data_IF_443538027581
#
_entry.id   IF_443538027581
#
_cell.length_a   1.000
_cell.length_b   1.000
_cell.length_c   1.000
_cell.angle_alpha   90.00
_cell.angle_beta   90.00
_cell.angle_gamma   90.00
#
_symmetry.space_group_name_H-M   'P 1'
#
loop_
_entity.id
_entity.type
_entity.pdbx_description
1 polymer ?
#
# COMPACT_ATOMS: atom_id res chain seq x y z
N UNK A 1 6.05 29.36 12.76
CA UNK A 1 4.55 28.06 11.73
C UNK A 1 3.31 28.45 11.89
N UNK A 2 2.70 28.15 11.16
CA UNK A 2 1.20 28.66 11.58
C UNK A 2 0.83 26.53 11.48
N UNK A 3 -0.30 26.43 12.93
CA UNK A 3 -0.61 25.33 13.54
C UNK A 3 -0.98 24.09 12.22
N UNK A 4 -1.67 24.52 11.32
CA UNK A 4 -2.07 23.63 10.21
C UNK A 4 -0.66 23.46 9.09
N UNK A 5 0.48 24.06 9.19
CA UNK A 5 1.63 23.37 8.55
C UNK A 5 2.40 22.24 9.26
N UNK A 6 2.17 22.93 10.74
CA UNK A 6 2.80 21.68 11.36
C UNK A 6 2.24 20.55 11.22
N UNK A 7 0.70 20.55 11.69
CA UNK A 7 -0.11 19.62 11.47
C UNK A 7 0.13 18.60 10.01
N UNK A 8 0.24 19.72 8.92
CA UNK A 8 0.45 18.96 7.71
C UNK A 8 1.83 18.21 7.38
N UNK A 9 2.64 18.60 8.63
CA UNK A 9 4.18 17.92 7.99
C UNK A 9 4.08 16.42 9.00
N UNK A 10 3.61 16.88 9.97
CA UNK A 10 3.28 15.47 11.03
C UNK A 10 2.31 14.32 10.57
N UNK A 11 1.57 15.00 9.83
CA UNK A 11 0.49 13.87 8.88
C UNK A 11 1.21 12.67 7.89
N UNK A 12 1.92 13.70 6.93
CA UNK A 12 3.16 13.47 6.16
C UNK A 12 4.04 12.80 6.26
N UNK A 13 4.50 13.09 7.35
CA UNK A 13 5.31 12.04 8.03
C UNK A 13 5.27 11.15 8.87
N UNK A 14 3.87 10.54 9.15
CA UNK A 14 3.00 9.05 9.18
C UNK A 14 3.14 8.63 7.85
N UNK A 15 2.84 9.04 7.06
CA UNK A 15 2.49 8.66 5.53
C UNK A 15 3.77 7.81 5.31
N UNK A 16 4.87 8.99 5.78
CA UNK A 16 5.65 8.15 4.42
C UNK A 16 6.39 6.91 5.53
N UNK A 17 6.65 7.32 7.22
CA UNK A 17 6.85 5.95 7.65
C UNK A 17 6.06 4.47 7.41
N UNK A 18 4.24 4.78 6.93
CA UNK A 18 3.62 4.04 6.93
C UNK A 18 3.86 3.22 5.58
N UNK A 19 4.00 3.71 5.04
CA UNK A 19 5.28 3.40 3.39
C UNK A 19 5.41 2.58 3.16
N UNK A 20 6.72 3.15 4.23
CA UNK A 20 7.90 2.41 4.10
C UNK A 20 8.55 1.08 5.38
N UNK A 21 7.19 0.74 5.84
CA UNK A 21 6.96 -0.26 6.39
C UNK A 21 6.05 -1.68 5.49
N UNK A 22 5.36 -1.11 4.51
CA UNK A 22 4.21 -1.81 4.34
C UNK A 22 4.64 -2.44 2.86
N UNK A 23 5.87 -1.36 2.30
CA UNK A 23 6.76 -1.97 0.78
C UNK A 23 8.18 -2.05 1.21
N UNK A 24 8.30 -2.04 2.10
CA UNK A 24 9.55 -2.56 2.41
C UNK A 24 10.09 -4.12 1.70
N UNK A 25 11.10 -4.13 0.30
CA UNK A 25 10.95 -4.87 -0.46
C UNK A 25 11.33 -6.64 0.07
N UNK A 26 12.15 -6.35 0.97
CA UNK A 26 12.51 -7.58 1.91
C UNK A 26 11.64 -8.23 2.94
N UNK A 27 10.64 -7.52 3.28
CA UNK A 27 9.13 -8.02 3.67
C UNK A 27 8.47 -8.22 2.68
N UNK A 28 7.95 -7.86 1.79
CA UNK A 28 6.96 -8.56 0.46
C UNK A 28 7.53 -9.17 0.03
N UNK A 29 9.36 -9.65 -0.32
CA UNK A 29 9.38 -10.80 -0.99
C UNK A 29 9.10 -12.09 0.23
N UNK A 30 9.37 -12.04 1.56
CA UNK A 30 8.89 -12.98 2.80
C UNK A 30 7.82 -13.15 2.30
N UNK A 31 6.63 -12.47 2.13
CA UNK A 31 5.56 -12.60 1.64
C UNK A 31 5.02 -13.12 0.86
N UNK A 32 5.32 -13.00 -0.38
CA UNK A 32 5.66 -13.70 -1.76
C UNK A 32 5.77 -15.25 -0.98
N UNK A 33 6.86 -15.35 -0.94
CA UNK A 33 7.45 -16.59 -0.80
C UNK A 33 6.53 -17.64 0.21
N UNK A 34 5.78 -17.12 0.82
CA UNK A 34 5.09 -17.84 2.26
C UNK A 34 3.93 -17.76 1.86
N UNK A 35 3.38 -17.03 0.91
CA UNK A 35 1.61 -17.45 -0.28
C UNK A 35 2.34 -18.40 -1.15
N UNK A 36 3.61 -17.97 -1.69
CA UNK A 36 3.62 -19.09 -3.12
C UNK A 36 3.83 -20.78 -1.92
N UNK A 37 4.56 -20.83 -0.94
CA UNK A 37 4.50 -22.07 -0.18
C UNK A 37 3.21 -22.52 0.08
N UNK A 38 1.81 -21.58 -0.03
CA UNK A 38 0.50 -21.87 0.32
C UNK A 38 0.20 -22.82 -0.83
N UNK A 39 0.43 -22.30 -2.03
CA UNK A 39 0.17 -22.37 -3.54
C UNK A 39 -0.35 -21.54 -3.95
N UNK A 40 -0.35 -20.32 -3.43
CA UNK A 40 -1.44 -19.31 -4.05
C UNK A 40 0.10 -18.81 -5.34
N UNK A 41 -0.89 -17.49 -6.17
CA UNK A 41 -0.35 -17.36 -7.29
C UNK A 41 -0.38 -15.78 -7.29
N UNK A 42 -0.89 -14.87 -6.08
CA UNK A 42 -0.53 -13.78 -6.10
C UNK A 42 -0.98 -13.02 -4.38
N UNK A 43 0.29 -12.09 -4.28
CA UNK A 43 -0.07 -11.91 -2.75
C UNK A 43 -0.44 -9.98 -2.97
N UNK A 44 -1.16 -9.97 -1.94
CA UNK A 44 -1.88 -8.12 -1.96
C UNK A 44 -1.57 -7.74 -0.97
N UNK A 45 -0.65 -6.62 -1.40
CA UNK A 45 -0.55 -5.49 0.17
C UNK A 45 -1.96 -4.92 0.58
N UNK A 46 -2.11 -5.21 1.89
CA UNK A 46 -3.55 -5.18 2.32
C UNK A 46 -2.68 -3.93 3.35
N UNK A 47 -3.76 -2.02 2.57
CA UNK A 47 -3.38 -1.26 4.05
C UNK A 47 -4.29 -1.36 5.25
N UNK A 48 -3.84 -0.81 6.72
CA UNK A 48 -4.74 -0.99 7.40
C UNK A 48 -5.29 0.33 7.79
N UNK A 49 -4.52 1.86 6.65
CA UNK A 49 -4.71 3.12 6.63
C UNK A 49 -5.52 3.23 5.06
N UNK A 50 -6.45 3.78 5.22
CA UNK A 50 -6.80 3.75 3.69
C UNK A 50 -6.50 5.35 3.25
N UNK A 51 -4.97 5.26 2.67
CA UNK A 51 -4.63 6.49 2.45
C UNK A 51 -3.95 6.15 0.45
N UNK A 52 -3.70 7.15 -0.28
CA UNK A 52 -3.16 6.59 -1.51
C UNK A 52 -1.86 7.00 -1.18
N UNK A 53 -1.28 5.74 -1.50
CA UNK A 53 0.51 5.72 -0.94
C UNK A 53 1.08 4.88 -2.61
N UNK A 54 0.46 5.24 -3.60
CA UNK A 54 1.04 4.74 -4.40
C UNK A 54 2.27 5.89 -5.47
N UNK A 55 1.64 6.65 -4.75
CA UNK A 55 3.28 7.63 -4.68
C UNK A 55 4.01 8.44 -4.06
N UNK A 56 4.60 7.27 -2.90
CA UNK A 56 5.26 7.71 -2.11
C UNK A 56 6.89 6.67 -2.86
N UNK A 57 7.80 7.27 -2.11
CA UNK A 57 9.24 6.72 -2.65
C UNK A 57 9.54 4.91 -2.47
N UNK A 58 9.05 4.85 -1.35
CA UNK A 58 8.80 3.46 -0.88
C UNK A 58 8.03 2.27 -1.85
N UNK A 59 6.76 3.16 -2.37
CA UNK A 59 6.57 2.66 -3.46
C UNK A 59 6.53 2.19 -4.71
N UNK A 60 7.20 3.12 -5.34
CA UNK A 60 8.32 3.16 -6.29
C UNK A 60 9.92 2.51 -6.10
N UNK A 61 9.78 2.37 -5.20
CA UNK A 61 11.43 1.50 -5.30
C UNK A 61 10.94 0.21 -4.57
N UNK A 62 9.81 -0.18 -4.19
CA UNK A 62 9.18 -1.12 -4.65
C UNK A 62 8.60 -2.06 -5.77
N UNK A 63 8.20 -1.11 -6.76
CA UNK A 63 7.72 -1.36 -8.02
C UNK A 63 8.87 -1.43 -8.75
N UNK A 64 10.08 -0.49 -8.70
CA UNK A 64 11.63 -0.81 -9.63
C UNK A 64 12.09 -2.55 -8.91
N UNK A 65 12.32 -2.68 -7.87
CA UNK A 65 12.02 -3.79 -7.15
C UNK A 65 11.27 -5.10 -8.11
N UNK A 66 10.31 -5.02 -7.70
CA UNK A 66 9.18 -6.20 -8.72
C UNK A 66 9.12 -6.39 -10.12
N UNK A 67 10.16 -5.23 -11.19
CA UNK A 67 10.06 -4.76 -12.38
C UNK A 67 11.80 -6.08 -12.22
N UNK A 68 12.37 -5.50 -11.91
CA UNK A 68 14.00 -6.17 -11.95
C UNK A 68 13.60 -7.99 -11.29
N UNK A 69 12.79 -8.57 -10.96
CA UNK A 69 12.70 -9.62 -10.25
C UNK A 69 11.51 -9.93 -11.15
N UNK A 70 10.97 -9.68 -12.04
CA UNK A 70 9.82 -10.04 -13.16
C UNK A 70 8.46 -10.78 -12.47
N UNK A 71 8.14 -10.01 -11.41
CA UNK A 71 6.79 -10.26 -10.57
C UNK A 71 6.04 -9.25 -11.72
N UNK A 72 4.69 -9.50 -11.76
CA UNK A 72 3.48 -8.56 -12.28
C UNK A 72 2.76 -8.28 -11.32
N UNK A 73 2.43 -6.65 -11.61
CA UNK A 73 1.46 -6.08 -10.59
C UNK A 73 0.82 -4.88 -11.12
N UNK A 74 -0.31 -4.66 -10.28
CA UNK A 74 -1.04 -3.86 -10.72
C UNK A 74 -1.99 -2.83 -9.40
N UNK A 75 -2.35 -1.77 -9.27
CA UNK A 75 -2.57 -1.09 -8.42
C UNK A 75 -4.26 -0.91 -8.26
N UNK A 76 -4.97 -1.65 -7.74
CA UNK A 76 -6.25 -1.71 -7.23
C UNK A 76 -7.13 -1.45 -7.08
N UNK A 77 -8.29 -0.51 -7.12
CA UNK A 77 -9.08 0.30 -6.40
C UNK A 77 -9.55 -0.35 -4.99
N UNK A 78 -9.37 -0.02 -4.10
CA UNK A 78 -10.27 -0.31 -2.37
C UNK A 78 -10.98 0.69 -2.20
N UNK A 79 -12.20 0.05 -1.86
CA UNK A 79 -13.31 1.06 -0.82
C UNK A 79 -13.09 0.79 0.52
N UNK A 80 -13.25 1.83 1.14
CA UNK A 80 -13.42 1.36 2.77
C UNK A 80 -14.69 1.23 2.94
N UNK A 81 -15.36 -0.01 3.82
CA UNK A 81 -15.78 -0.30 4.42
C UNK A 81 -16.76 -0.20 4.75
N UNK A 82 -17.87 0.79 4.34
CA UNK A 82 -18.83 1.72 5.27
C UNK A 82 -19.39 0.80 6.28
N UNK A 83 -19.91 1.28 7.70
CA UNK A 83 -20.91 1.06 8.55
C UNK A 83 -22.28 1.39 7.83
N UNK A 84 -22.88 0.51 7.80
CA UNK A 84 -24.43 0.26 7.19
C UNK A 84 -25.48 1.74 7.99
N UNK A 85 -25.05 2.12 8.71
CA UNK A 85 -25.96 3.45 8.70
C UNK A 85 -25.61 5.07 8.30
N UNK A 86 -24.56 4.68 7.98
CA UNK A 86 -23.65 6.10 7.10
C UNK A 86 -23.72 6.28 5.81
N UNK A 87 -24.49 7.58 4.86
CA UNK A 87 -24.28 7.75 4.06
C UNK A 87 -23.07 7.45 2.96
N UNK A 88 -23.66 6.92 1.87
CA UNK A 88 -22.58 6.59 0.51
C UNK A 88 -21.49 7.76 0.73
N UNK A 89 -20.26 7.25 1.17
CA UNK A 89 -18.91 7.99 0.91
C UNK A 89 -18.13 7.10 -0.18
N UNK A 90 -18.11 7.28 -1.41
CA UNK A 90 -17.14 6.46 -2.49
C UNK A 90 -15.77 6.97 -2.24
N UNK A 91 -15.49 6.94 -1.23
CA UNK A 91 -13.77 6.87 -0.58
C UNK A 91 -13.22 5.75 -1.14
N UNK A 92 -12.00 5.56 -2.15
CA UNK A 92 -11.07 4.56 -2.58
C UNK A 92 -9.87 4.67 -2.24
N UNK A 93 -8.89 3.91 -1.95
CA UNK A 93 -7.40 3.89 -2.15
C UNK A 93 -7.00 2.79 -3.02
N UNK A 94 -5.79 3.20 -3.77
CA UNK A 94 -5.17 2.13 -3.81
C UNK A 94 -4.75 1.27 -3.44
N UNK A 95 -4.61 -0.07 -3.56
CA UNK A 95 -3.69 -1.59 -3.05
C UNK A 95 -3.00 -2.52 -4.01
N UNK A 96 -2.14 -2.77 -3.88
CA UNK A 96 -0.66 -2.98 -4.96
C UNK A 96 -1.29 -4.76 -4.53
N UNK A 97 -1.39 -5.43 -5.89
CA UNK A 97 -1.53 -6.52 -6.07
C UNK A 97 -0.25 -7.54 -7.45
N UNK A 98 0.22 -8.47 -6.02
CA UNK A 98 1.76 -9.05 -7.12
C UNK A 98 1.25 -10.13 -7.53
N UNK A 99 1.73 -10.66 -8.60
CA UNK A 99 1.26 -12.17 -9.28
C UNK A 99 2.87 -12.72 -9.70
N UNK A 100 3.15 -14.10 -9.44
CA UNK A 100 3.94 -14.99 -10.19
C UNK A 100 3.42 -16.02 -10.87
#
# INVERSE_FOLDING_TARGET
MRRSEGNFLMATNVRTKYANQIFNPATVAAAIDAEAFKGYRQYRIVQELPFDLSDTDAAKELEVWLDQEQFHYIWRPTFIQMDPPRPSVITEYPELVISW
#
